data_IF_050271886686
#
_entry.id   IF_050271886686
#
_cell.length_a   1.000
_cell.length_b   1.000
_cell.length_c   1.000
_cell.angle_alpha   90.00
_cell.angle_beta   90.00
_cell.angle_gamma   90.00
#
_symmetry.space_group_name_H-M   'P 1'
#
loop_
_entity.id
_entity.type
_entity.pdbx_description
1 polymer ?
#
# COMPACT_ATOMS: atom_id res chain seq x y z
N UNK A 1 7.85 -4.72 -31.14
CA UNK A 1 6.92 -5.78 -31.79
C UNK A 1 5.39 -5.15 -30.90
N UNK A 2 4.55 -5.31 -31.88
CA UNK A 2 3.25 -4.50 -31.36
C UNK A 2 1.80 -6.21 -30.75
N UNK A 3 1.60 -5.71 -30.28
CA UNK A 3 0.79 -6.96 -29.21
C UNK A 3 -0.66 -7.47 -29.68
N UNK A 4 -1.60 -8.26 -30.07
CA UNK A 4 -2.20 -8.78 -30.69
C UNK A 4 -3.53 -8.31 -30.33
N UNK A 5 -4.66 -8.05 -31.08
CA UNK A 5 -5.90 -7.49 -30.56
C UNK A 5 -6.63 -8.18 -29.60
N UNK A 6 -6.51 -9.33 -29.15
CA UNK A 6 -7.28 -10.38 -28.26
C UNK A 6 -6.12 -10.22 -27.08
N UNK A 7 -5.17 -9.74 -27.12
CA UNK A 7 -4.16 -10.16 -26.20
C UNK A 7 -4.08 -8.85 -24.99
N UNK A 8 -3.59 -9.16 -23.74
CA UNK A 8 -4.32 -8.55 -22.56
C UNK A 8 -3.40 -7.23 -22.25
N UNK A 9 -3.43 -6.14 -21.31
CA UNK A 9 -4.06 -5.22 -21.47
C UNK A 9 -3.28 -4.27 -22.44
N UNK A 10 -4.32 -3.28 -23.48
CA UNK A 10 -3.68 -2.59 -24.34
C UNK A 10 -3.79 -1.09 -23.22
N UNK A 11 -3.83 -1.05 -21.88
CA UNK A 11 -3.90 -0.04 -21.59
C UNK A 11 -3.37 0.02 -19.61
N UNK A 12 -2.27 0.43 -19.04
CA UNK A 12 -2.49 0.35 -17.90
C UNK A 12 -3.62 0.88 -17.15
N UNK A 13 -3.98 0.18 -16.00
CA UNK A 13 -5.17 0.45 -15.04
C UNK A 13 -6.34 -0.18 -15.76
N UNK A 14 -6.66 -1.25 -16.42
CA UNK A 14 -8.02 -1.81 -16.98
C UNK A 14 -8.39 -2.53 -15.74
N UNK A 15 -7.41 -3.19 -15.22
CA UNK A 15 -7.55 -4.22 -14.12
C UNK A 15 -7.48 -3.92 -12.41
N UNK A 16 -7.65 -1.95 -12.28
CA UNK A 16 -7.54 -2.11 -11.00
C UNK A 16 -9.04 -1.81 -10.09
N UNK A 17 -10.05 -1.77 -11.27
CA UNK A 17 -11.83 -1.96 -10.81
C UNK A 17 -12.28 -3.36 -10.78
N UNK A 18 -11.41 -4.64 -11.04
CA UNK A 18 -11.74 -5.58 -10.65
C UNK A 18 -11.54 -6.77 -9.86
N UNK A 19 -12.13 -7.49 -9.77
CA UNK A 19 -12.04 -8.69 -8.63
C UNK A 19 -10.30 -8.98 -8.62
N UNK A 20 -9.42 -8.94 -9.36
CA UNK A 20 -8.38 -9.19 -10.02
C UNK A 20 -7.27 -8.26 -9.31
N UNK A 21 -7.77 -6.57 -9.12
CA UNK A 21 -7.00 -5.30 -8.65
C UNK A 21 -7.49 -5.39 -7.43
N UNK A 22 -8.96 -5.52 -6.97
CA UNK A 22 -8.72 -5.31 -5.38
C UNK A 22 -7.99 -6.64 -4.48
N UNK A 23 -7.80 -7.35 -5.01
CA UNK A 23 -7.39 -8.53 -4.70
C UNK A 23 -5.73 -8.33 -4.64
N UNK A 24 -4.94 -7.55 -5.68
CA UNK A 24 -3.48 -7.39 -5.48
C UNK A 24 -3.47 -5.91 -5.01
N UNK A 25 -4.54 -4.85 -4.94
CA UNK A 25 -4.00 -3.91 -4.16
C UNK A 25 -4.00 -4.30 -2.23
N UNK A 26 -5.30 -5.17 -1.89
CA UNK A 26 -5.24 -5.65 -0.71
C UNK A 26 -3.67 -7.08 -0.55
N UNK A 27 -3.30 -7.41 -1.16
CA UNK A 27 -1.78 -8.29 -1.35
C UNK A 27 -1.01 -7.09 -0.72
N UNK A 28 -0.78 -5.83 -1.31
CA UNK A 28 0.44 -4.88 -1.43
C UNK A 28 0.16 -4.24 0.06
N UNK A 29 -1.07 -3.95 0.16
CA UNK A 29 -1.71 -3.67 1.65
C UNK A 29 -0.65 -4.47 2.71
N UNK A 30 -1.01 -5.09 2.50
CA UNK A 30 -0.51 -6.58 3.29
C UNK A 30 0.88 -6.41 3.36
N UNK A 31 1.20 -6.58 2.18
CA UNK A 31 2.76 -6.64 2.30
C UNK A 31 3.55 -5.12 2.98
N UNK A 32 3.00 -3.98 2.69
CA UNK A 32 3.53 -2.64 3.43
C UNK A 32 2.79 -2.73 4.70
N UNK A 33 2.36 -3.15 5.17
CA UNK A 33 1.32 -3.18 6.77
C UNK A 33 2.41 -4.39 7.73
N UNK A 34 3.19 -5.60 6.77
CA UNK A 34 4.01 -6.14 7.05
C UNK A 34 5.40 -6.05 7.22
N UNK A 35 5.99 -5.06 6.15
CA UNK A 35 7.02 -4.12 6.34
C UNK A 35 7.36 -3.34 7.04
N UNK A 36 6.42 -2.06 7.44
CA UNK A 36 6.00 -1.31 8.70
C UNK A 36 5.91 -1.77 10.23
N UNK A 37 5.64 -3.43 10.22
CA UNK A 37 5.68 -3.80 11.42
C UNK A 37 7.63 -4.79 11.50
N UNK A 38 7.98 -5.05 10.37
CA UNK A 38 9.50 -5.03 10.30
C UNK A 38 10.24 -3.98 10.78
N UNK A 39 10.07 -3.12 10.30
CA UNK A 39 11.28 -2.07 10.09
C UNK A 39 10.32 -0.96 11.95
N UNK A 40 9.08 -1.15 12.32
CA UNK A 40 9.02 -0.69 13.43
C UNK A 40 9.18 -1.80 14.53
N UNK A 41 8.93 -2.46 14.66
CA UNK A 41 9.59 -3.85 15.45
C UNK A 41 11.61 -4.16 15.59
N UNK A 42 12.07 -3.60 14.66
CA UNK A 42 13.39 -3.10 15.37
C UNK A 42 13.12 -1.91 16.33
N UNK A 43 12.22 -1.08 15.76
CA UNK A 43 12.38 0.25 16.79
C UNK A 43 11.60 -0.06 18.50
N UNK A 44 10.23 -0.81 18.27
CA UNK A 44 9.50 -1.49 19.18
C UNK A 44 10.56 -2.49 20.17
N UNK A 45 11.46 -2.30 20.40
CA UNK A 45 12.41 -2.63 21.82
C UNK A 45 12.53 -1.45 22.94
N UNK A 46 12.23 -0.13 22.08
CA UNK A 46 12.21 0.87 22.78
C UNK A 46 10.60 1.62 22.21
N UNK A 47 10.05 1.85 23.69
CA UNK A 47 9.12 2.46 23.74
C UNK A 47 7.48 3.17 22.92
N UNK A 48 6.46 2.62 22.84
CA UNK A 48 5.50 3.99 23.08
C UNK A 48 4.84 4.16 22.22
N UNK A 49 3.02 3.81 22.08
CA UNK A 49 2.39 4.46 21.31
C UNK A 49 2.34 6.00 21.73
N UNK A 50 2.53 7.04 20.93
CA UNK A 50 2.47 8.04 20.81
C UNK A 50 1.85 8.64 19.48
N UNK A 51 1.07 8.80 19.30
CA UNK A 51 0.37 10.04 18.45
C UNK A 51 1.77 11.00 17.08
N UNK A 52 1.58 10.38 16.31
CA UNK A 52 2.48 11.72 15.58
C UNK A 52 2.28 13.05 15.80
N UNK A 53 3.53 13.29 16.89
CA UNK A 53 3.59 14.61 17.00
C UNK A 53 3.25 16.18 15.81
N UNK A 54 3.12 16.08 14.69
CA UNK A 54 2.78 16.69 13.92
C UNK A 54 1.36 16.89 13.81
N UNK A 55 0.19 16.04 14.35
CA UNK A 55 -0.97 16.50 14.12
C UNK A 55 -1.78 16.92 15.32
N UNK A 56 -0.66 17.42 16.04
CA UNK A 56 -0.72 17.89 17.19
C UNK A 56 -1.04 19.94 17.39
N UNK A 57 -0.72 20.24 16.07
CA UNK A 57 -0.54 21.66 15.81
C UNK A 57 -2.19 22.20 15.31
N UNK A 58 -2.92 22.71 16.14
CA UNK A 58 -3.43 23.80 16.41
C UNK A 58 -4.14 24.78 15.11
N UNK A 59 -5.38 24.29 15.44
CA UNK A 59 -6.50 25.37 14.91
C UNK A 59 -6.48 26.28 15.66
N UNK A 60 -5.65 27.32 15.21
CA UNK A 60 -6.44 28.97 15.95
C UNK A 60 -6.29 30.08 14.40
#
# INVERSE_FOLDING_TARGET
MRLKRWESPRRKGRNDKGKGGSARQRQLKKQTQMLRKRLKGEQKKGECDVLPSFLSLGYT
#
